data_IF_087438099288
#
_entry.id   IF_087438099288
#
_cell.length_a   1.000
_cell.length_b   1.000
_cell.length_c   1.000
_cell.angle_alpha   90.00
_cell.angle_beta   90.00
_cell.angle_gamma   90.00
#
_symmetry.space_group_name_H-M   'P 1'
#
loop_
_entity.id
_entity.type
_entity.pdbx_description
1 polymer ?
#
# COMPACT_ATOMS: atom_id res chain seq x y z
N UNK A 1 -19.91 13.82 -23.23
CA UNK A 1 -19.51 13.10 -22.21
C UNK A 1 -19.13 11.45 -23.01
N UNK A 2 -17.73 11.04 -23.07
CA UNK A 2 -16.98 10.15 -24.09
C UNK A 2 -17.07 9.21 -23.19
N UNK A 3 -17.71 8.07 -24.46
CA UNK A 3 -17.48 6.37 -24.27
C UNK A 3 -16.69 5.82 -23.93
N UNK A 4 -16.61 4.41 -23.35
CA UNK A 4 -16.05 4.13 -22.16
C UNK A 4 -14.51 4.04 -22.72
N UNK A 5 -13.51 4.62 -22.03
CA UNK A 5 -12.31 4.04 -21.96
C UNK A 5 -12.21 2.81 -21.85
N UNK A 6 -11.51 2.02 -22.93
CA UNK A 6 -10.82 0.69 -22.54
C UNK A 6 -10.58 0.18 -21.18
N UNK A 7 -10.87 -1.57 -21.11
CA UNK A 7 -10.34 -1.90 -19.80
C UNK A 7 -9.30 -1.78 -19.58
N UNK A 8 -8.43 -1.73 -20.67
CA UNK A 8 -6.71 -1.86 -19.94
C UNK A 8 -6.57 -0.04 -19.51
N UNK A 9 -7.29 0.82 -20.10
CA UNK A 9 -7.21 2.59 -19.60
C UNK A 9 -7.56 2.35 -18.41
N UNK A 10 -8.58 1.43 -17.98
CA UNK A 10 -9.28 1.62 -16.38
C UNK A 10 -8.38 0.54 -15.31
N UNK A 11 -7.63 -0.51 -15.89
CA UNK A 11 -6.89 -0.91 -15.30
C UNK A 11 -5.39 -0.23 -15.15
N UNK A 12 -5.15 0.77 -15.48
CA UNK A 12 -3.67 1.89 -15.29
C UNK A 12 -4.39 2.95 -14.51
N UNK A 13 -5.43 2.96 -14.08
CA UNK A 13 -5.70 3.88 -13.05
C UNK A 13 -5.31 3.47 -11.61
N UNK A 14 -4.35 3.71 -10.93
CA UNK A 14 -4.19 3.24 -9.46
C UNK A 14 -5.07 4.02 -8.87
N UNK A 15 -6.43 3.17 -7.91
CA UNK A 15 -7.24 4.07 -7.80
C UNK A 15 -6.32 4.79 -6.12
N UNK A 16 -5.49 4.60 -5.86
CA UNK A 16 -4.67 5.36 -4.33
C UNK A 16 -3.84 6.49 -5.48
N UNK A 17 -4.47 7.84 -5.34
CA UNK A 17 -4.03 9.13 -6.16
C UNK A 17 -2.88 9.65 -5.39
N UNK A 18 -2.35 9.55 -4.21
CA UNK A 18 -1.91 10.51 -3.21
C UNK A 18 -1.00 9.05 -3.23
N UNK A 19 0.42 9.99 -3.43
CA UNK A 19 1.96 9.13 -2.86
C UNK A 19 1.62 8.96 -1.13
N UNK A 20 1.65 8.30 -0.02
CA UNK A 20 1.41 8.24 1.04
C UNK A 20 1.94 9.43 1.67
N UNK A 21 1.61 10.22 2.20
CA UNK A 21 2.40 11.46 2.63
C UNK A 21 3.07 10.88 3.47
N UNK A 22 4.49 12.14 3.54
CA UNK A 22 5.57 11.95 4.42
C UNK A 22 5.08 11.49 5.99
N UNK A 23 5.43 10.19 6.05
CA UNK A 23 4.66 9.38 7.26
C UNK A 23 4.85 10.27 8.62
N UNK A 24 4.03 10.72 8.89
CA UNK A 24 3.40 11.21 10.39
C UNK A 24 3.56 10.14 11.10
N UNK A 25 4.29 10.24 12.70
CA UNK A 25 3.81 9.14 13.75
C UNK A 25 2.84 8.98 13.90
N UNK A 26 1.88 9.90 13.99
CA UNK A 26 0.35 9.93 14.06
C UNK A 26 -0.25 8.48 13.36
N UNK A 27 0.04 8.78 12.40
CA UNK A 27 -0.17 8.17 10.98
C UNK A 27 0.12 6.35 10.98
N UNK A 28 1.29 6.32 11.01
CA UNK A 28 2.16 5.11 11.71
C UNK A 28 1.15 4.54 12.71
N UNK A 29 1.08 5.15 13.44
CA UNK A 29 0.81 4.97 14.92
C UNK A 29 -0.61 4.04 14.75
N UNK A 30 -1.47 4.41 13.48
CA UNK A 30 -3.05 4.14 13.04
C UNK A 30 -2.81 3.16 12.50
N UNK A 31 -1.95 3.56 11.50
CA UNK A 31 -2.05 2.12 10.65
C UNK A 31 -1.32 1.01 11.59
N UNK A 32 -0.37 1.04 12.14
CA UNK A 32 -0.23 -0.27 13.24
C UNK A 32 -0.68 -0.78 13.73
N UNK A 33 -1.99 0.27 14.75
CA UNK A 33 -3.00 -0.28 15.52
C UNK A 33 -3.96 -1.39 14.41
N UNK A 34 -4.21 -0.67 13.32
CA UNK A 34 -4.49 -1.36 11.90
C UNK A 34 -4.48 -2.72 11.81
N UNK A 35 -3.37 -3.10 11.64
CA UNK A 35 -3.09 -3.98 11.11
C UNK A 35 -2.57 -4.98 12.51
N UNK A 36 -2.49 -4.59 13.47
CA UNK A 36 -2.52 -5.52 14.95
C UNK A 36 -4.33 -6.16 15.18
N UNK A 37 -4.69 -4.97 14.65
CA UNK A 37 -6.47 -5.64 15.37
C UNK A 37 -7.05 -6.14 14.20
N UNK A 38 -7.32 -5.82 12.92
CA UNK A 38 -7.55 -6.16 11.64
C UNK A 38 -7.03 -7.01 11.07
N UNK A 39 -5.68 -7.27 11.04
CA UNK A 39 -4.91 -8.31 9.94
C UNK A 39 -4.52 -9.37 10.71
N UNK A 40 -4.34 -8.84 12.24
CA UNK A 40 -3.71 -10.55 12.67
C UNK A 40 -4.70 -10.98 14.02
N UNK A 41 -5.98 -9.67 13.87
CA UNK A 41 -7.23 -10.04 14.49
C UNK A 41 -6.59 -10.30 16.30
N UNK A 42 -5.57 -9.19 16.85
CA UNK A 42 -5.51 -9.24 18.11
C UNK A 42 -5.22 -7.83 18.48
N UNK A 43 -6.15 -7.50 20.09
CA UNK A 43 -6.22 -6.93 21.08
C UNK A 43 -4.38 -6.51 21.66
N UNK A 44 -3.83 -5.71 22.37
CA UNK A 44 -2.83 -5.35 23.24
C UNK A 44 -2.78 -6.48 24.48
N UNK A 45 -4.07 -7.14 24.62
CA UNK A 45 -3.55 -7.79 25.83
C UNK A 45 -3.50 -9.12 25.41
N UNK A 46 -3.61 -9.70 24.08
CA UNK A 46 -3.10 -10.66 23.66
C UNK A 46 -2.12 -10.75 22.90
N UNK A 47 -0.84 -9.80 22.56
CA UNK A 47 -0.57 -9.59 21.41
C UNK A 47 1.16 -10.03 22.33
N UNK A 48 1.88 -10.43 21.23
CA UNK A 48 3.15 -10.94 21.39
C UNK A 48 3.90 -10.03 21.07
N UNK A 49 5.55 -10.39 21.20
CA UNK A 49 6.74 -9.39 20.25
C UNK A 49 6.30 -10.01 18.96
N UNK A 50 5.76 -10.47 18.65
CA UNK A 50 6.52 -11.33 16.99
C UNK A 50 5.01 -10.43 16.59
N UNK A 51 4.12 -10.46 17.31
CA UNK A 51 2.65 -9.63 16.29
C UNK A 51 3.21 -8.64 16.12
N UNK A 52 3.74 -7.76 16.80
CA UNK A 52 4.06 -6.32 16.70
C UNK A 52 5.17 -5.98 15.67
N UNK A 53 5.72 -7.02 15.62
CA UNK A 53 6.84 -7.50 14.15
C UNK A 53 6.11 -7.23 13.26
N UNK A 54 4.97 -8.20 12.98
CA UNK A 54 4.22 -8.47 11.51
C UNK A 54 3.58 -7.36 11.46
N UNK A 55 2.96 -6.52 12.51
CA UNK A 55 1.81 -5.21 12.36
C UNK A 55 3.01 -4.31 11.94
N UNK A 56 3.94 -3.65 12.44
CA UNK A 56 5.09 -2.95 11.71
C UNK A 56 5.45 -3.34 10.45
N UNK A 57 5.49 -4.84 10.05
CA UNK A 57 6.22 -5.17 8.60
C UNK A 57 5.06 -4.84 8.13
N UNK A 58 3.86 -5.33 8.20
CA UNK A 58 2.99 -4.99 7.34
C UNK A 58 2.37 -3.15 7.06
N UNK A 59 2.23 -2.34 8.07
CA UNK A 59 2.71 -1.05 7.81
C UNK A 59 3.67 -0.63 6.61
N UNK A 60 4.94 -1.03 6.77
CA UNK A 60 5.89 -0.33 6.23
C UNK A 60 5.57 -0.82 4.33
N UNK A 61 5.07 -2.21 4.46
CA UNK A 61 4.86 -2.85 3.34
C UNK A 61 3.69 -1.84 2.86
N UNK A 62 2.70 -1.58 3.14
CA UNK A 62 1.85 -0.73 2.71
C UNK A 62 2.41 0.90 2.08
N UNK A 63 3.12 1.33 2.81
CA UNK A 63 4.23 2.52 2.04
C UNK A 63 4.65 2.26 0.84
N UNK A 64 5.54 0.50 0.63
CA UNK A 64 6.49 0.46 -0.36
C UNK A 64 5.31 0.48 -1.43
N UNK A 65 4.36 -0.31 -1.90
CA UNK A 65 3.78 -1.38 -2.63
C UNK A 65 3.00 -0.23 -3.03
N UNK A 66 2.38 1.04 -2.44
CA UNK A 66 2.20 1.67 -3.48
C UNK A 66 3.11 2.91 -4.34
N UNK A 67 4.10 2.78 -3.97
CA UNK A 67 5.72 3.45 -5.00
C UNK A 67 5.85 2.07 -6.13
N UNK A 68 5.79 0.86 -5.44
CA UNK A 68 6.33 -0.07 -6.52
C UNK A 68 4.87 -0.15 -7.35
N UNK A 69 3.60 -0.19 -7.53
CA UNK A 69 2.89 -0.42 -8.64
C UNK A 69 2.85 0.98 -9.28
N UNK A 70 3.12 2.06 -8.82
CA UNK A 70 3.12 3.31 -9.60
C UNK A 70 4.65 2.79 -10.50
N UNK A 71 5.95 2.33 -10.10
CA UNK A 71 6.69 2.01 -10.79
C UNK A 71 6.67 0.84 -11.89
N UNK A 72 5.58 0.01 -11.64
CA UNK A 72 5.22 -1.05 -12.20
C UNK A 72 4.69 -0.53 -13.07
N UNK A 73 3.53 0.87 -13.31
CA UNK A 73 2.83 1.10 -14.67
C UNK A 73 3.91 2.01 -15.37
N UNK A 74 4.65 2.33 -14.67
CA UNK A 74 5.40 3.38 -15.55
C UNK A 74 6.70 2.30 -16.34
N UNK A 75 6.99 1.21 -16.07
CA UNK A 75 7.47 0.11 -17.18
C UNK A 75 6.89 -0.31 -17.99
N UNK A 76 5.13 -0.69 -17.65
CA UNK A 76 4.70 -0.85 -18.96
C UNK A 76 4.14 0.11 -19.71
N UNK A 77 3.85 1.75 -19.15
CA UNK A 77 3.92 2.91 -20.18
C UNK A 77 4.74 2.94 -20.84
N UNK A 78 6.14 3.07 -20.76
CA UNK A 78 7.04 3.18 -21.56
C UNK A 78 7.96 2.67 -21.66
N UNK A 79 7.34 1.02 -22.34
CA UNK A 79 8.03 -0.13 -22.25
C UNK A 79 9.64 -0.06 -22.71
N UNK A 80 10.69 0.58 -21.21
CA UNK A 80 12.25 1.13 -21.29
C UNK A 80 12.77 -0.68 -21.54
N UNK A 81 13.50 -0.95 -22.16
CA UNK A 81 14.68 -2.10 -22.26
C UNK A 81 14.48 -2.90 -20.98
N UNK A 82 13.96 -3.43 -20.17
CA UNK A 82 14.33 -4.37 -19.49
C UNK A 82 15.71 -5.47 -19.65
N UNK A 83 16.44 -5.86 -18.99
CA UNK A 83 17.82 -6.61 -19.17
C UNK A 83 17.68 -7.63 -20.08
#
# INVERSE_FOLDING_TARGET
MSRPQTDEERRKQISVRGIAEVGNVTLVKKNFNRHLHYTLVKDRNVSTMRDYYFALANTVRDNMVGRWIRTQQMYYEKDPKVS
#
